data_IF_202668792810
#
_entry.id   IF_202668792810
#
_cell.length_a   1.000
_cell.length_b   1.000
_cell.length_c   1.000
_cell.angle_alpha   90.00
_cell.angle_beta   90.00
_cell.angle_gamma   90.00
#
_symmetry.space_group_name_H-M   'P 1'
#
loop_
_entity.id
_entity.type
_entity.pdbx_description
1 polymer ?
#
# COMPACT_ATOMS: atom_id res chain seq x y z
N UNK A 1 19.16 9.83 -17.43
CA UNK A 1 18.00 9.03 -16.60
C UNK A 1 17.43 10.08 -15.41
N UNK A 2 18.65 11.09 -14.75
CA UNK A 2 18.23 12.02 -13.87
C UNK A 2 17.04 12.42 -13.92
N UNK A 3 16.86 13.09 -15.14
CA UNK A 3 15.69 14.33 -15.55
C UNK A 3 14.22 13.41 -16.14
N UNK A 4 13.92 12.29 -16.26
CA UNK A 4 13.22 11.48 -16.11
C UNK A 4 12.68 11.30 -14.75
N UNK A 5 13.63 10.82 -13.63
CA UNK A 5 13.35 10.14 -12.31
C UNK A 5 12.86 11.55 -12.24
N UNK A 6 13.35 12.65 -11.91
CA UNK A 6 12.90 13.93 -10.85
C UNK A 6 11.56 14.21 -11.40
N UNK A 7 11.58 14.54 -12.86
CA UNK A 7 10.08 14.73 -13.57
C UNK A 7 9.13 14.10 -12.69
N UNK A 8 9.24 12.42 -12.73
CA UNK A 8 8.25 11.33 -12.78
C UNK A 8 7.87 11.86 -11.18
N UNK A 9 9.07 11.54 -10.30
CA UNK A 9 8.91 11.81 -8.74
C UNK A 9 8.37 12.78 -8.23
N UNK A 10 8.24 14.63 -9.11
CA UNK A 10 7.47 15.40 -8.75
C UNK A 10 5.89 14.86 -9.32
N UNK A 11 5.78 14.63 -10.50
CA UNK A 11 4.46 14.30 -10.55
C UNK A 11 4.12 13.30 -9.90
N UNK A 12 4.49 12.30 -9.36
CA UNK A 12 4.26 11.22 -8.23
C UNK A 12 3.85 11.91 -7.10
N UNK A 13 5.03 12.60 -6.57
CA UNK A 13 4.32 13.61 -5.22
C UNK A 13 3.05 14.51 -5.71
N UNK A 14 3.07 15.24 -6.50
CA UNK A 14 1.83 15.68 -6.98
C UNK A 14 0.38 15.51 -6.82
N UNK A 15 0.59 13.99 -7.67
CA UNK A 15 -0.92 13.16 -7.54
C UNK A 15 -0.87 12.91 -6.24
N UNK A 16 0.05 12.59 -5.68
CA UNK A 16 -0.38 11.62 -3.86
C UNK A 16 -0.97 12.72 -3.44
N UNK A 17 -0.37 14.06 -3.49
CA UNK A 17 -1.26 15.04 -2.92
C UNK A 17 -2.55 15.18 -2.88
N UNK A 18 -2.70 14.94 -4.29
CA UNK A 18 -4.12 14.75 -4.79
C UNK A 18 -4.94 13.51 -4.18
N UNK A 19 -4.33 12.82 -4.23
CA UNK A 19 -5.19 11.65 -3.74
C UNK A 19 -4.81 11.75 -1.65
N UNK A 20 -4.88 11.96 -1.17
CA UNK A 20 -5.17 12.32 0.30
C UNK A 20 -6.12 13.28 0.23
N UNK A 21 -5.91 14.02 -0.36
CA UNK A 21 -7.60 15.34 -0.34
C UNK A 21 -8.74 14.37 -1.20
N UNK A 22 -8.32 13.69 -1.94
CA UNK A 22 -9.31 13.11 -2.56
C UNK A 22 -10.34 11.44 -1.68
N UNK A 23 -9.47 11.23 -1.26
CA UNK A 23 -9.62 9.84 0.21
C UNK A 23 -11.12 10.28 1.09
N UNK A 24 -11.09 11.30 1.42
CA UNK A 24 -11.87 11.89 2.62
C UNK A 24 -13.55 11.86 2.02
N UNK A 25 -13.42 12.09 0.32
CA UNK A 25 -14.57 12.42 -0.39
C UNK A 25 -15.51 11.26 -0.48
N UNK A 26 -15.37 9.88 -0.38
CA UNK A 26 -15.93 8.80 -0.56
C UNK A 26 -16.23 7.80 0.94
N UNK A 27 -14.89 8.72 2.30
CA UNK A 27 -14.92 8.43 3.18
C UNK A 27 -16.36 8.86 3.72
N UNK A 28 -16.55 10.29 3.63
CA UNK A 28 -17.88 11.08 4.14
C UNK A 28 -19.14 11.44 3.07
N UNK A 29 -18.85 10.70 2.28
CA UNK A 29 -20.02 11.11 1.32
C UNK A 29 -21.10 9.53 1.44
N UNK A 30 -22.57 9.93 1.46
CA UNK A 30 -23.14 8.29 1.38
C UNK A 30 -22.55 7.58 0.93
N UNK A 31 -22.80 6.35 1.48
CA UNK A 31 -22.35 4.86 0.28
C UNK A 31 -22.82 4.19 -0.57
N UNK A 32 -22.23 4.52 -1.61
CA UNK A 32 -23.20 4.50 -3.46
C UNK A 32 -23.51 5.55 -3.36
N UNK A 33 -23.83 6.94 -3.06
CA UNK A 33 -23.88 7.81 -3.53
C UNK A 33 -23.46 8.20 -4.96
N UNK A 34 -23.53 9.36 -5.96
CA UNK A 34 -22.99 9.44 -6.99
C UNK A 34 -21.42 10.11 -6.62
N UNK A 35 -21.56 10.84 -5.63
CA UNK A 35 -20.13 11.52 -4.96
C UNK A 35 -19.16 10.68 -4.51
N UNK A 36 -19.88 9.60 -3.58
CA UNK A 36 -18.78 8.25 -3.60
C UNK A 36 -18.05 7.34 -4.14
N UNK A 37 -19.41 7.13 -5.41
CA UNK A 37 -19.36 6.44 -6.78
C UNK A 37 -17.56 7.40 -7.23
N UNK A 38 -17.94 8.61 -8.08
CA UNK A 38 -17.21 9.00 -8.89
C UNK A 38 -16.02 9.78 -8.37
N UNK A 39 -15.65 10.02 -6.94
CA UNK A 39 -14.69 10.25 -6.12
C UNK A 39 -14.10 8.97 -5.66
N UNK A 40 -14.81 7.76 -5.91
CA UNK A 40 -13.98 6.50 -5.45
C UNK A 40 -13.16 5.96 -6.63
N UNK A 41 -13.47 6.05 -7.72
CA UNK A 41 -12.92 6.36 -9.35
C UNK A 41 -12.08 6.45 -9.54
N UNK A 42 -11.84 8.32 -9.01
CA UNK A 42 -11.02 9.25 -8.91
C UNK A 42 -9.74 8.60 -8.21
N UNK A 43 -10.19 8.50 -7.21
CA UNK A 43 -9.01 7.55 -6.03
C UNK A 43 -8.45 6.43 -7.26
N UNK A 44 -9.52 5.74 -7.01
CA UNK A 44 -8.84 4.33 -7.73
C UNK A 44 -7.89 4.61 -8.90
N UNK A 45 -8.11 5.18 -9.72
CA UNK A 45 -7.04 5.41 -10.96
C UNK A 45 -5.66 6.40 -10.46
N UNK A 46 -6.00 7.17 -9.44
CA UNK A 46 -4.64 8.18 -9.11
C UNK A 46 -3.84 7.14 -8.36
N UNK A 47 -4.65 6.22 -7.68
CA UNK A 47 -3.75 5.75 -6.73
C UNK A 47 -3.03 4.64 -7.68
N UNK A 48 -3.71 3.81 -8.37
CA UNK A 48 -2.64 3.12 -9.43
C UNK A 48 -1.33 3.93 -10.01
N UNK A 49 -2.08 4.79 -11.05
CA UNK A 49 -0.72 6.09 -11.65
C UNK A 49 0.11 6.19 -10.14
N UNK A 50 0.14 6.66 -8.82
CA UNK A 50 0.84 7.00 -8.09
C UNK A 50 1.70 5.26 -7.57
N UNK A 51 1.16 3.88 -7.61
CA UNK A 51 1.87 2.71 -7.32
C UNK A 51 2.70 2.58 -8.44
N UNK A 52 2.24 2.46 -9.87
CA UNK A 52 2.79 2.25 -11.11
C UNK A 52 4.44 3.33 -11.20
N UNK A 53 3.81 4.91 -11.01
CA UNK A 53 5.21 5.72 -10.82
C UNK A 53 6.01 5.17 -9.87
N UNK A 54 5.73 4.61 -8.43
CA UNK A 54 6.15 4.64 -7.29
C UNK A 54 7.68 3.45 -7.86
N UNK A 55 6.55 2.13 -8.89
CA UNK A 55 7.75 1.03 -9.19
C UNK A 55 8.51 1.53 -9.96
N UNK A 56 8.17 2.19 -11.12
CA UNK A 56 9.11 2.98 -12.56
C UNK A 56 10.40 3.61 -11.44
N UNK A 57 10.11 4.44 -10.24
CA UNK A 57 10.82 5.37 -9.58
C UNK A 57 11.64 4.04 -8.98
N UNK A 58 11.08 3.53 -8.37
CA UNK A 58 12.41 2.60 -7.53
C UNK A 58 13.30 1.38 -8.49
N UNK A 59 12.31 1.12 -9.55
CA UNK A 59 13.57 0.52 -10.84
C UNK A 59 14.26 1.69 -11.34
N UNK A 60 14.54 2.39 -11.60
CA UNK A 60 15.48 3.62 -12.08
C UNK A 60 16.34 3.49 -11.30
N UNK A 61 16.16 3.80 -9.46
CA UNK A 61 16.89 3.98 -8.42
C UNK A 61 18.05 2.82 -8.36
N UNK A 62 16.79 1.36 -8.98
CA UNK A 62 17.72 0.32 -8.41
C UNK A 62 18.86 0.04 -9.34
N UNK A 63 18.44 0.61 -10.96
CA UNK A 63 19.21 0.20 -11.87
C UNK A 63 20.65 1.24 -11.87
N UNK A 64 20.31 2.54 -11.40
CA UNK A 64 21.34 3.46 -11.20
C UNK A 64 21.32 4.27 -9.77
N UNK A 65 21.69 3.83 -8.79
CA UNK A 65 21.44 4.32 -7.44
C UNK A 65 22.42 5.15 -7.39
N UNK A 66 23.33 5.43 -8.03
CA UNK A 66 24.76 6.53 -7.76
C UNK A 66 24.14 7.16 -8.94
N UNK A 67 23.92 7.76 -10.18
CA UNK A 67 23.88 8.17 -10.80
C UNK A 67 22.04 9.00 -10.37
N UNK A 68 21.30 8.14 -9.71
CA UNK A 68 19.49 9.43 -8.98
C UNK A 68 20.23 10.06 -7.97
N UNK A 69 20.99 9.26 -7.10
CA UNK A 69 20.89 9.43 -5.02
C UNK A 69 22.21 10.31 -5.05
N UNK A 70 23.37 10.47 -5.85
CA UNK A 70 24.53 11.07 -5.80
C UNK A 70 25.31 11.51 -7.31
N UNK A 71 23.82 12.23 -7.93
CA UNK A 71 24.72 12.58 -8.93
C UNK A 71 25.01 13.93 -8.82
N UNK A 72 25.09 14.61 -8.42
CA UNK A 72 25.77 16.00 -8.03
C UNK A 72 26.98 15.62 -6.91
N UNK A 73 27.36 14.77 -7.03
CA UNK A 73 28.22 14.23 -5.75
C UNK A 73 29.41 13.68 -6.31
N UNK A 74 30.62 13.99 -5.87
CA UNK A 74 32.11 13.19 -5.88
C UNK A 74 32.32 12.37 -4.99
N UNK A 75 31.86 11.06 -4.74
CA UNK A 75 31.82 9.88 -3.91
C UNK A 75 33.11 9.54 -4.28
N UNK A 76 34.12 9.53 -2.85
CA UNK A 76 34.79 8.23 -3.00
C UNK A 76 33.87 6.84 -2.61
N UNK A 77 34.82 5.54 -3.15
CA UNK A 77 34.38 4.13 -3.16
C UNK A 77 34.05 3.76 -1.81
N UNK A 78 34.79 4.56 -0.89
CA UNK A 78 34.14 4.12 0.87
C UNK A 78 33.01 4.73 0.62
N UNK A 79 32.68 6.02 0.69
CA UNK A 79 31.22 6.65 0.43
C UNK A 79 30.50 6.02 -0.19
N UNK A 80 30.35 5.62 -1.39
CA UNK A 80 29.57 5.03 -2.47
C UNK A 80 28.97 3.50 -1.74
N UNK A 81 30.22 3.00 -1.11
CA UNK A 81 29.71 1.09 -0.50
C UNK A 81 28.74 1.96 0.66
N UNK A 82 28.90 2.26 1.48
CA UNK A 82 28.05 3.22 2.21
C UNK A 82 26.69 3.82 2.05
N UNK A 83 26.57 4.24 1.42
CA UNK A 83 25.49 4.66 0.46
C UNK A 83 24.48 3.65 0.25
N UNK A 84 24.98 2.71 -0.77
CA UNK A 84 24.59 1.95 -1.66
C UNK A 84 24.01 0.62 -0.42
N UNK A 85 24.57 0.26 1.19
CA UNK A 85 23.71 -0.63 1.73
C UNK A 85 22.66 0.17 2.61
N UNK A 86 22.50 1.13 2.77
CA UNK A 86 21.13 1.19 3.02
C UNK A 86 20.37 1.86 1.55
N UNK A 87 20.62 2.34 0.90
CA UNK A 87 19.48 2.76 -0.42
C UNK A 87 19.04 1.71 -1.13
N UNK A 88 19.83 1.04 -1.67
CA UNK A 88 19.04 -0.30 -2.07
C UNK A 88 17.99 -1.15 -1.20
N UNK A 89 18.15 -1.47 -0.03
CA UNK A 89 17.11 -1.98 0.27
C UNK A 89 15.94 -1.10 0.82
N UNK A 90 16.62 -0.07 1.07
CA UNK A 90 15.39 1.25 1.33
C UNK A 90 14.37 1.04 -0.09
N UNK A 91 15.02 1.01 -1.06
CA UNK A 91 14.25 1.03 -2.90
C UNK A 91 13.73 -0.46 -3.19
N UNK A 92 14.04 -1.25 -2.57
CA UNK A 92 13.40 -2.50 -2.59
C UNK A 92 11.97 -2.77 -1.70
N UNK A 93 12.37 -2.04 -0.73
CA UNK A 93 11.08 -1.69 0.10
C UNK A 93 10.04 -0.45 -0.33
N UNK A 94 10.42 0.14 -0.78
CA UNK A 94 9.16 1.57 -1.72
C UNK A 94 8.91 -0.19 -2.66
N UNK A 95 9.85 -0.32 -3.34
CA UNK A 95 9.08 -0.95 -4.48
C UNK A 95 8.11 -2.14 -4.24
N UNK A 96 8.40 -2.63 -2.90
CA UNK A 96 6.99 -3.93 -2.26
C UNK A 96 6.40 -2.79 -2.21
N UNK A 97 6.45 -1.66 -1.54
CA UNK A 97 4.87 -0.94 -0.85
C UNK A 97 4.05 -0.23 -1.89
N UNK A 98 4.87 0.02 -3.03
CA UNK A 98 4.10 0.16 -4.52
C UNK A 98 3.50 -0.86 -4.90
N UNK A 99 4.18 -1.81 -4.89
CA UNK A 99 3.45 -3.19 -5.60
C UNK A 99 2.24 -3.53 -4.36
N UNK A 100 2.27 -3.57 -3.07
CA UNK A 100 1.11 -4.12 -2.28
C UNK A 100 0.20 -2.66 -2.88
N UNK A 101 0.15 -1.52 -2.75
CA UNK A 101 -0.93 -0.62 -3.25
C UNK A 101 -1.22 -0.96 -4.40
N UNK A 102 -0.80 -1.20 -5.49
CA UNK A 102 -1.14 -2.05 -6.78
C UNK A 102 -1.76 -2.81 -6.24
N UNK A 103 -1.44 -3.80 -5.60
CA UNK A 103 -2.54 -5.22 -5.69
C UNK A 103 -4.37 -4.79 -4.78
N UNK A 104 -3.84 -3.90 -3.48
CA UNK A 104 -4.63 -3.66 -2.58
C UNK A 104 -6.00 -2.82 -3.29
N UNK A 105 -5.79 -1.88 -4.12
CA UNK A 105 -6.18 -0.68 -4.85
C UNK A 105 -7.45 -1.64 -5.86
N UNK A 106 -6.62 -2.56 -6.79
CA UNK A 106 -7.28 -3.15 -7.69
C UNK A 106 -8.31 -4.36 -7.11
N UNK A 107 -7.68 -4.76 -5.91
CA UNK A 107 -8.53 -5.49 -5.34
C UNK A 107 -9.83 -4.82 -4.67
N UNK A 108 -9.79 -3.53 -3.87
CA UNK A 108 -11.11 -3.52 -3.59
C UNK A 108 -11.36 -2.89 -4.70
N UNK A 109 -11.69 -2.54 -5.91
CA UNK A 109 -12.38 -2.04 -6.54
C UNK A 109 -13.14 -3.45 -7.47
N UNK A 110 -12.51 -4.07 -7.82
CA UNK A 110 -12.76 -5.57 -8.13
C UNK A 110 -13.50 -6.23 -7.37
N UNK A 111 -13.28 -6.64 -6.17
CA UNK A 111 -14.16 -7.34 -5.44
C UNK A 111 -15.72 -7.06 -5.12
N UNK A 112 -15.41 -5.34 -5.31
CA UNK A 112 -17.17 -4.83 -5.52
C UNK A 112 -17.56 -5.49 -6.64
N UNK A 113 -16.96 -4.99 -8.32
CA UNK A 113 -17.42 -5.69 -8.77
C UNK A 113 -17.88 -7.04 -8.74
N UNK A 114 -17.14 -7.98 -8.58
CA UNK A 114 -17.36 -9.35 -9.25
C UNK A 114 -18.22 -10.00 -7.48
N UNK A 115 -18.40 -9.47 -6.60
CA UNK A 115 -19.48 -9.67 -5.57
C UNK A 115 -18.74 -11.48 -5.18
N UNK A 116 -20.01 -12.26 -5.57
CA UNK A 116 -19.40 -13.45 -4.71
C UNK A 116 -19.00 -14.55 -6.23
N UNK A 117 -18.90 -14.03 -7.18
CA UNK A 117 -18.36 -14.93 -8.27
C UNK A 117 -17.08 -13.96 -8.35
N UNK A 118 -15.85 -14.56 -7.64
CA UNK A 118 -14.42 -14.44 -7.76
C UNK A 118 -13.67 -15.01 -8.44
N UNK A 119 -14.11 -15.88 -9.66
CA UNK A 119 -13.58 -16.16 -10.86
C UNK A 119 -12.41 -15.27 -11.48
N UNK A 120 -12.63 -14.33 -11.80
CA UNK A 120 -12.16 -13.42 -12.16
C UNK A 120 -10.57 -13.29 -11.15
N UNK A 121 -11.03 -12.90 -9.86
CA UNK A 121 -10.19 -12.75 -8.76
C UNK A 121 -8.73 -13.67 -8.88
N UNK A 122 -9.00 -14.67 -9.72
CA UNK A 122 -8.31 -15.86 -9.71
C UNK A 122 -7.18 -15.88 -11.06
N UNK A 123 -7.59 -15.31 -11.69
CA UNK A 123 -6.75 -14.69 -13.14
C UNK A 123 -5.28 -14.38 -12.50
N UNK A 124 -4.73 -14.83 -13.87
CA UNK A 124 -2.94 -14.54 -13.22
C UNK A 124 -2.66 -12.83 -13.02
N UNK A 125 -3.56 -12.41 -13.97
CA UNK A 125 -3.63 -10.69 -14.06
C UNK A 125 -3.76 -10.02 -12.41
N UNK A 126 -4.43 -10.83 -11.68
CA UNK A 126 -4.90 -10.85 -10.14
C UNK A 126 -3.81 -10.89 -9.08
N UNK A 127 -3.88 -12.75 -9.48
CA UNK A 127 -3.10 -13.24 -8.46
C UNK A 127 -2.02 -13.07 -8.62
N UNK A 128 -0.82 -12.71 -10.00
CA UNK A 128 0.37 -12.96 -10.28
C UNK A 128 0.85 -11.72 -9.09
N UNK A 129 0.56 -10.43 -9.11
CA UNK A 129 1.30 -9.72 -8.45
C UNK A 129 1.26 -9.59 -6.84
N UNK A 130 -0.33 -10.35 -6.34
CA UNK A 130 -0.48 -10.57 -4.99
C UNK A 130 0.61 -11.67 -4.70
N UNK A 131 1.20 -12.58 -5.19
CA UNK A 131 1.73 -13.58 -4.72
C UNK A 131 3.29 -12.92 -4.60
N UNK A 132 3.67 -12.58 -5.97
CA UNK A 132 4.98 -12.15 -5.76
C UNK A 132 5.42 -11.31 -4.82
N UNK A 133 4.02 -10.40 -3.70
CA UNK A 133 4.49 -9.68 -2.66
C UNK A 133 5.17 -10.96 -1.79
N UNK A 134 4.60 -11.87 -1.85
CA UNK A 134 5.32 -13.33 -0.79
C UNK A 134 6.88 -13.25 -0.50
N UNK A 135 7.57 -13.73 -1.67
CA UNK A 135 8.67 -13.95 -1.96
C UNK A 135 9.90 -12.66 -1.81
N UNK A 136 9.06 -11.29 -2.26
CA UNK A 136 9.65 -10.09 -1.70
C UNK A 136 9.82 -9.70 -0.93
N UNK A 137 8.56 -9.59 0.12
CA UNK A 137 8.28 -9.71 1.26
C UNK A 137 9.48 -10.47 2.25
N UNK A 138 9.49 -11.60 2.33
CA UNK A 138 10.67 -12.24 2.60
C UNK A 138 11.84 -11.90 2.61
N UNK A 139 12.41 -11.57 1.13
CA UNK A 139 13.62 -11.07 0.44
C UNK A 139 14.18 -9.53 1.12
N UNK A 140 12.83 -8.56 1.43
CA UNK A 140 12.82 -7.33 1.90
C UNK A 140 12.87 -7.09 3.64
N UNK A 141 12.39 -8.79 4.25
CA UNK A 141 12.46 -9.10 5.43
C UNK A 141 13.88 -9.15 5.81
N UNK A 142 14.84 -10.48 4.72
CA UNK A 142 16.09 -10.63 5.23
C UNK A 142 16.94 -9.46 4.91
N UNK A 143 16.50 -8.68 3.92
CA UNK A 143 18.24 -7.44 4.37
C UNK A 143 17.44 -6.70 5.35
N UNK A 144 15.82 -6.41 5.91
CA UNK A 144 16.16 -5.93 6.86
C UNK A 144 16.83 -5.95 8.45
N UNK A 145 16.40 -7.53 8.90
CA UNK A 145 17.64 -8.00 9.33
C UNK A 145 18.92 -7.99 9.31
N UNK A 146 19.33 -7.77 8.53
CA UNK A 146 20.56 -8.40 8.30
C UNK A 146 21.89 -6.56 7.99
N UNK A 147 20.67 -5.53 7.76
CA UNK A 147 21.15 -4.12 8.09
C UNK A 147 20.43 -3.54 9.62
N UNK A 148 19.98 -4.59 10.25
CA UNK A 148 19.35 -3.71 11.52
C UNK A 148 18.28 -2.65 11.19
N UNK A 149 17.39 -2.58 10.26
CA UNK A 149 16.39 -1.56 9.94
C UNK A 149 14.83 -2.49 9.96
N UNK A 150 14.59 -1.69 11.43
CA UNK A 150 13.15 -2.55 11.57
C UNK A 150 12.46 -1.99 10.61
N UNK A 151 11.98 -1.03 9.81
CA UNK A 151 10.77 -0.70 9.32
C UNK A 151 10.73 -1.50 7.93
N UNK A 152 11.85 -2.25 7.55
CA UNK A 152 11.37 -3.01 6.37
C UNK A 152 11.06 -4.43 6.80
N UNK A 153 11.34 -4.81 7.95
CA UNK A 153 10.92 -5.85 8.85
C UNK A 153 9.39 -6.01 9.28
N UNK A 154 8.84 -4.78 9.48
CA UNK A 154 7.50 -4.65 9.66
C UNK A 154 6.12 -4.32 8.96
N UNK A 155 6.72 -3.94 7.94
CA UNK A 155 6.32 -3.91 6.65
C UNK A 155 6.44 -4.99 5.32
N UNK A 156 7.43 -5.60 5.55
CA UNK A 156 7.18 -7.49 4.83
C UNK A 156 5.89 -7.82 5.83
N UNK A 157 6.15 -8.23 6.92
CA UNK A 157 5.10 -8.55 7.57
C UNK A 157 3.60 -8.12 7.17
N UNK A 158 3.30 -7.07 6.99
CA UNK A 158 2.20 -6.40 6.88
C UNK A 158 1.78 -6.85 5.08
N UNK A 159 3.15 -6.55 4.46
CA UNK A 159 2.49 -7.37 3.26
C UNK A 159 2.51 -8.35 3.00
N UNK A 160 2.79 -9.53 4.04
CA UNK A 160 2.74 -11.38 3.75
C UNK A 160 1.14 -11.13 4.21
N UNK A 161 1.16 -10.77 5.31
CA UNK A 161 -0.49 -10.69 6.21
C UNK A 161 -1.08 -10.29 4.81
N UNK A 162 -1.29 -9.43 4.31
CA UNK A 162 -2.36 -8.84 2.90
C UNK A 162 -2.51 -9.39 2.35
N UNK A 163 -1.05 -9.84 1.40
CA UNK A 163 -1.40 -11.12 0.30
C UNK A 163 -2.17 -12.36 0.78
N UNK A 164 -1.40 -12.55 1.81
CA UNK A 164 -2.81 -14.25 2.50
C UNK A 164 -3.85 -13.89 2.63
N UNK A 165 -4.31 -12.92 3.30
CA UNK A 165 -5.67 -12.21 3.53
C UNK A 165 -6.58 -12.48 2.16
N UNK A 166 -5.87 -12.06 1.54
CA UNK A 166 -6.21 -11.80 -0.15
C UNK A 166 -6.57 -13.29 -1.07
N UNK A 167 -5.52 -13.78 -0.93
CA UNK A 167 -5.92 -15.33 -1.16
C UNK A 167 -7.02 -15.87 -0.36
N UNK A 168 -6.70 -16.05 0.89
CA UNK A 168 -7.98 -16.82 1.88
C UNK A 168 -8.68 -16.29 1.20
N UNK A 169 -9.40 -14.66 1.00
CA UNK A 169 -10.46 -14.42 0.83
C UNK A 169 -10.39 -15.08 -1.04
N UNK A 170 -10.05 -14.71 -1.88
CA UNK A 170 -10.36 -15.41 -3.39
C UNK A 170 -10.70 -16.96 -3.32
N UNK A 171 -9.81 -17.57 -2.60
CA UNK A 171 -10.22 -19.15 -3.11
C UNK A 171 -10.82 -19.74 -0.90
N UNK A 172 -11.58 -18.93 -0.75
CA UNK A 172 -12.76 -19.97 -0.08
C UNK A 172 -13.67 -20.42 -0.66
N UNK A 173 -14.15 -21.46 -0.41
CA UNK A 173 -14.93 -21.91 -1.35
C UNK A 173 -16.32 -20.93 -1.06
N UNK A 174 -16.94 -20.93 0.23
CA UNK A 174 -18.14 -20.26 0.36
C UNK A 174 -17.78 -18.74 1.27
N UNK A 175 -18.15 -17.54 0.53
CA UNK A 175 -17.97 -16.56 1.55
C UNK A 175 -19.67 -16.12 2.02
N UNK A 176 -19.55 -15.16 3.21
CA UNK A 176 -20.80 -15.06 3.73
C UNK A 176 -21.35 -14.08 2.70
N UNK A 177 -23.26 -13.78 2.46
CA UNK A 177 -23.75 -12.83 1.73
C UNK A 177 -23.08 -11.50 2.17
N UNK A 178 -22.98 -10.39 1.18
CA UNK A 178 -21.85 -9.53 1.60
C UNK A 178 -20.41 -9.37 2.03
N UNK A 179 -20.09 -10.09 2.04
CA UNK A 179 -18.85 -10.00 3.05
C UNK A 179 -17.82 -9.23 1.82
N UNK A 180 -17.69 -9.22 0.33
CA UNK A 180 -17.42 -8.03 -0.74
C UNK A 180 -17.45 -6.65 0.10
N UNK A 181 -18.16 -6.21 0.67
CA UNK A 181 -18.52 -4.93 0.98
C UNK A 181 -17.35 -4.88 2.37
N UNK A 182 -17.51 -5.73 3.06
CA UNK A 182 -16.22 -5.51 4.36
C UNK A 182 -14.83 -5.67 3.16
N UNK A 183 -14.41 -6.23 2.05
CA UNK A 183 -13.62 -6.76 1.77
C UNK A 183 -13.12 -5.47 0.77
N UNK A 184 -14.21 -5.30 0.17
CA UNK A 184 -13.83 -3.54 -0.93
C UNK A 184 -13.25 -2.52 0.33
N UNK A 185 -14.36 -2.22 1.39
CA UNK A 185 -13.43 -1.56 2.53
C UNK A 185 -12.63 -1.61 3.38
N UNK A 186 -12.23 -2.71 3.73
CA UNK A 186 -10.74 -2.82 4.33
C UNK A 186 -9.31 -2.55 3.19
N UNK A 187 -10.18 -3.09 1.74
CA UNK A 187 -9.10 -2.94 0.90
C UNK A 187 -8.37 -1.58 0.51
N UNK A 188 -9.55 -0.71 0.71
CA UNK A 188 -9.74 1.11 0.69
C UNK A 188 -9.36 1.63 1.42
N UNK A 189 -9.41 1.08 2.57
CA UNK A 189 -8.78 1.93 3.49
C UNK A 189 -7.33 1.42 3.98
N UNK A 190 -7.08 0.59 3.65
CA UNK A 190 -5.69 -0.08 3.33
C UNK A 190 -4.79 0.35 2.63
N UNK A 191 -5.52 1.06 1.42
CA UNK A 191 -4.83 1.90 0.37
C UNK A 191 -4.53 3.27 1.18
N UNK A 192 -6.05 3.67 1.72
CA UNK A 192 -5.52 5.17 2.04
C UNK A 192 -4.01 5.09 3.03
N UNK A 193 -4.24 4.02 4.41
CA UNK A 193 -3.12 4.25 4.89
C UNK A 193 -2.03 3.74 4.27
N UNK A 194 -1.76 3.69 3.27
CA UNK A 194 -0.38 3.44 2.27
C UNK A 194 -0.16 5.01 2.37
N UNK A 195 -1.43 5.13 1.72
CA UNK A 195 -1.02 6.96 1.16
C UNK A 195 -0.55 8.19 2.03
N UNK A 196 -1.13 7.74 3.43
CA UNK A 196 -0.92 8.64 4.39
C UNK A 196 0.56 8.45 5.21
N UNK A 197 0.65 6.55 5.10
CA UNK A 197 2.32 6.16 5.93
C UNK A 197 3.01 7.01 4.30
N UNK A 198 3.28 6.60 3.60
CA UNK A 198 4.39 7.43 2.57
C UNK A 198 4.29 9.22 2.64
N UNK A 199 3.24 9.67 2.64
CA UNK A 199 3.22 10.76 2.94
C UNK A 199 3.93 11.87 3.99
N UNK A 200 3.59 11.05 5.14
CA UNK A 200 4.37 11.32 6.13
C UNK A 200 5.80 10.64 6.58
N UNK A 201 5.98 9.35 5.87
CA UNK A 201 7.47 9.37 5.69
C UNK A 201 8.34 10.04 4.99
N UNK A 202 7.77 10.96 3.50
CA UNK A 202 8.50 11.54 2.92
C UNK A 202 8.12 13.02 3.28
N UNK A 203 7.26 13.58 3.59
CA UNK A 203 7.12 14.96 4.08
C UNK A 203 7.12 15.47 5.59
N UNK A 204 6.91 14.10 6.67
CA UNK A 204 6.45 14.27 8.27
C UNK A 204 8.02 14.30 8.21
N UNK A 205 9.04 13.53 7.90
CA UNK A 205 10.20 13.43 7.94
C UNK A 205 11.06 14.72 8.17
N UNK A 206 10.89 15.90 7.74
CA UNK A 206 11.57 17.14 7.41
C UNK A 206 10.72 17.94 8.47
N UNK A 207 9.85 17.73 8.91
CA UNK A 207 8.84 18.35 10.17
C UNK A 207 9.50 17.99 11.76
N UNK A 208 9.60 16.31 11.62
CA UNK A 208 9.87 15.86 12.89
C UNK A 208 11.26 15.89 13.41
N UNK A 209 12.28 16.24 11.70
CA UNK A 209 13.60 16.31 12.07
C UNK A 209 13.82 17.06 13.07
N UNK A 210 13.33 18.40 12.85
CA UNK A 210 13.26 19.76 13.78
C UNK A 210 12.81 19.51 14.93
N UNK A 211 11.86 18.41 15.62
CA UNK A 211 11.69 18.31 17.18
C UNK A 211 12.42 17.03 17.53
N UNK A 212 12.38 15.95 16.99
CA UNK A 212 12.89 14.40 17.66
C UNK A 212 13.88 14.25 17.07
N UNK A 213 15.07 13.60 17.79
CA UNK A 213 16.00 13.08 17.21
C UNK A 213 15.87 12.01 16.38
N UNK A 214 17.56 12.08 15.78
CA UNK A 214 17.29 10.81 14.30
C UNK A 214 16.18 9.28 14.54
N UNK A 215 16.81 8.89 15.56
CA UNK A 215 16.15 7.36 15.82
C UNK A 215 14.46 7.37 16.30
N UNK A 216 14.02 8.54 16.26
CA UNK A 216 12.14 8.82 16.35
C UNK A 216 11.90 8.84 15.02
N UNK A 217 12.81 8.99 13.78
CA UNK A 217 11.92 8.52 12.42
C UNK A 217 11.03 7.54 12.08
N UNK A 218 11.21 6.48 13.06
CA UNK A 218 10.23 5.18 12.89
C UNK A 218 8.81 5.58 12.90
N UNK A 219 9.10 6.86 13.82
CA UNK A 219 7.18 7.30 14.02
C UNK A 219 6.60 7.90 12.89
N UNK A 220 7.65 8.83 11.83
CA UNK A 220 6.84 9.14 11.31
C UNK A 220 6.26 8.35 9.72
N UNK A 221 6.88 6.63 10.39
CA UNK A 221 5.99 5.94 9.26
C UNK A 221 4.88 5.25 9.96
N UNK A 222 4.80 4.93 11.48
CA UNK A 222 4.39 4.21 11.89
C UNK A 222 2.72 5.03 12.31
N UNK A 223 3.01 6.55 13.03
CA UNK A 223 1.30 7.08 13.27
C UNK A 223 0.30 6.68 12.53
N UNK A 224 0.46 6.88 10.85
CA UNK A 224 -0.65 6.60 9.98
C UNK A 224 -1.49 5.29 10.38
N UNK A 225 -0.45 4.48 9.87
CA UNK A 225 -0.86 2.49 9.96
C UNK A 225 -1.65 2.60 11.50
N UNK A 226 -1.04 3.00 12.81
CA UNK A 226 -1.47 2.21 14.31
C UNK A 226 -2.87 3.65 14.15
N UNK A 227 -3.36 4.59 13.58
CA UNK A 227 -4.53 4.98 13.69
C UNK A 227 -5.08 4.49 12.73
N UNK A 228 -4.92 4.44 11.56
CA UNK A 228 -5.55 3.76 10.29
C UNK A 228 -6.26 2.44 10.66
N UNK A 229 -5.46 1.36 11.08
CA UNK A 229 -5.46 0.01 11.76
C UNK A 229 -6.78 0.28 12.63
N UNK A 230 -6.24 0.98 13.70
CA UNK A 230 -7.43 1.03 14.92
C UNK A 230 -8.83 1.32 14.39
N UNK A 231 -8.83 2.60 13.46
CA UNK A 231 -10.35 2.95 12.78
C UNK A 231 -10.86 1.79 12.06
N UNK A 232 -9.99 1.19 11.20
CA UNK A 232 -10.02 0.31 10.11
C UNK A 232 -11.27 -1.14 10.78
N UNK A 233 -10.74 -1.21 12.17
CA UNK A 233 -10.90 -2.45 13.15
C UNK A 233 -12.35 -2.32 13.65
N UNK A 234 -12.55 -0.86 13.90
CA UNK A 234 -14.01 -0.52 15.02
C UNK A 234 -14.79 -0.37 13.62
N UNK A 235 -14.67 0.26 12.41
CA UNK A 235 -15.80 0.34 11.54
C UNK A 235 -15.79 -0.68 10.25
N UNK A 236 -14.78 -1.89 10.45
CA UNK A 236 -15.23 -3.16 10.07
C UNK A 236 -16.53 -3.82 10.72
N UNK A 237 -16.40 -3.65 12.24
CA UNK A 237 -17.51 -4.23 13.17
C UNK A 237 -18.75 -3.33 12.48
N UNK A 238 -18.56 -2.28 12.97
CA UNK A 238 -19.77 -1.63 12.59
C UNK A 238 -20.80 -1.57 10.80
N UNK A 239 -19.70 -1.93 9.83
CA UNK A 239 -20.08 -2.20 9.23
C UNK A 239 -20.66 -3.72 8.59
N UNK A 240 -19.86 -4.80 9.47
CA UNK A 240 -20.16 -6.39 9.43
C UNK A 240 -21.74 -6.25 10.28
N UNK A 241 -22.50 -5.37 10.82
CA UNK A 241 -23.81 -5.25 11.69
C UNK A 241 -24.78 -4.74 10.51
N UNK A 242 -24.46 -3.05 10.04
CA UNK A 242 -24.99 -2.49 8.99
C UNK A 242 -25.53 -3.08 7.82
N UNK A 243 -24.71 -4.24 7.37
CA UNK A 243 -24.80 -4.83 6.28
C UNK A 243 -25.52 -5.95 6.34
N UNK A 244 -25.76 -6.52 7.53
CA UNK A 244 -26.01 -8.20 7.77
C UNK A 244 -25.05 -9.06 6.96
N UNK A 245 -23.33 -9.03 7.28
CA UNK A 245 -23.05 -10.32 6.81
C UNK A 245 -22.53 -11.23 7.66
N UNK A 246 -23.30 -12.10 7.54
CA UNK A 246 -23.74 -13.29 8.71
C UNK A 246 -24.06 -14.39 7.97
N UNK A 247 -23.70 -15.35 8.43
CA UNK A 247 -24.35 -17.25 7.66
C UNK A 247 -25.49 -16.96 7.60
N UNK A 248 -26.15 -17.56 6.37
CA UNK A 248 -27.53 -18.15 6.90
C UNK A 248 -27.47 -19.45 7.02
N UNK A 249 -28.55 -19.39 8.82
CA UNK A 249 -28.32 -20.14 8.90
C UNK A 249 -29.63 -21.43 8.68
N UNK A 250 -30.36 -20.55 7.89
CA UNK A 250 -31.30 -21.47 6.95
C UNK A 250 -30.86 -22.66 6.17
N UNK A 251 -29.72 -23.05 5.65
CA UNK A 251 -29.39 -23.70 4.77
C UNK A 251 -28.19 -24.68 5.75
N UNK A 252 -28.17 -25.07 7.24
CA UNK A 252 -27.92 -26.14 7.95
C UNK A 252 -29.00 -26.69 8.82
N UNK A 253 -30.21 -26.90 8.31
CA UNK A 253 -31.04 -27.37 8.43
C UNK A 253 -31.69 -28.37 7.59
N UNK A 254 -31.05 -28.97 6.12
CA UNK A 254 -31.44 -29.32 5.52
C UNK A 254 -30.67 -30.25 5.06
#
# INVERSE_FOLDING_TARGET
MLLIHTSLLYLHIALGSVALLLFWLPAFARKGSKLHINAGHGFYYLMLVIAASGMILCGIGLHDPIGIYAADKVLTEAQQQRLLVWRIPLSQFLLLLSLLTWVMVRHAVTVLRVKENRAVLRGIAFQGPNLILIPGAIYVCWQGINIGMPLLIIFAIVSIISSLSICAYVYKQQIKPRQWIIEHFSSMIGSGIALYTAFFAAGGRRIVSQWLPGEWQLVSWLVAPIIGVTAMILLTGYYKRKYKVQHNKTLQQG
#
